data_IF_543906506970
#
_entry.id   IF_543906506970
#
_cell.length_a   1.000
_cell.length_b   1.000
_cell.length_c   1.000
_cell.angle_alpha   90.00
_cell.angle_beta   90.00
_cell.angle_gamma   90.00
#
_symmetry.space_group_name_H-M   'P 1'
#
loop_
_entity.id
_entity.type
_entity.pdbx_description
1 polymer ?
#
# COMPACT_ATOMS: atom_id res chain seq x y z
N UNK A 1 90.93 -12.75 -58.32
CA UNK A 1 90.06 -11.94 -58.50
C UNK A 1 88.88 -11.93 -58.35
N UNK A 2 88.18 -11.23 -57.28
CA UNK A 2 86.98 -11.06 -56.08
C UNK A 2 85.90 -10.05 -56.78
N UNK A 3 84.75 -10.94 -57.37
CA UNK A 3 83.55 -10.44 -57.54
C UNK A 3 82.28 -11.17 -57.16
N UNK A 4 81.85 -10.76 -55.90
CA UNK A 4 80.53 -11.58 -55.57
C UNK A 4 79.69 -10.34 -54.89
N UNK A 5 78.31 -10.99 -56.08
CA UNK A 5 77.49 -9.44 -55.74
C UNK A 5 76.54 -9.23 -54.77
N UNK A 6 76.22 -7.70 -54.54
CA UNK A 6 74.86 -7.60 -53.23
C UNK A 6 74.02 -8.17 -53.44
N UNK A 7 73.76 -8.54 -52.16
CA UNK A 7 72.06 -9.34 -52.33
C UNK A 7 71.23 -8.17 -51.36
N UNK A 8 70.37 -8.03 -51.71
CA UNK A 8 68.96 -7.06 -51.27
C UNK A 8 68.33 -7.74 -50.02
N UNK A 9 67.64 -7.13 -49.53
CA UNK A 9 66.78 -6.86 -48.19
C UNK A 9 65.96 -7.72 -47.73
N UNK A 10 65.55 -7.66 -46.28
CA UNK A 10 64.35 -7.47 -46.11
C UNK A 10 64.36 -6.33 -45.19
N UNK A 11 63.90 -5.36 -44.86
CA UNK A 11 63.30 -4.68 -43.52
C UNK A 11 62.00 -5.60 -43.10
N UNK A 12 62.43 -5.93 -42.15
CA UNK A 12 61.32 -6.54 -41.14
C UNK A 12 60.59 -5.33 -40.20
N UNK A 13 59.26 -4.79 -40.90
CA UNK A 13 58.37 -3.66 -39.80
C UNK A 13 57.84 -4.55 -38.40
N UNK A 14 58.12 -3.86 -37.10
CA UNK A 14 58.15 -3.94 -36.28
C UNK A 14 57.11 -2.98 -35.44
N UNK A 15 55.51 -2.98 -36.19
CA UNK A 15 54.44 -2.29 -35.97
C UNK A 15 53.57 -3.37 -35.13
N UNK A 16 53.45 -2.66 -34.10
CA UNK A 16 51.79 -3.09 -33.60
C UNK A 16 51.39 -4.39 -32.41
N UNK A 17 52.45 -4.28 -31.43
CA UNK A 17 51.74 -4.59 -30.32
C UNK A 17 51.67 -3.76 -29.32
N UNK A 18 50.75 -2.74 -29.08
CA UNK A 18 50.44 -2.16 -28.28
C UNK A 18 49.26 -1.29 -28.56
N UNK A 19 48.12 -1.98 -28.81
CA UNK A 19 46.41 -1.16 -29.22
C UNK A 19 45.90 -2.82 -28.83
N UNK A 20 45.99 -3.48 -27.92
CA UNK A 20 44.60 -4.11 -27.73
C UNK A 20 44.04 -4.48 -26.13
N UNK A 21 44.24 -3.88 -25.18
CA UNK A 21 44.10 -3.72 -23.83
C UNK A 21 43.39 -1.89 -23.42
N UNK A 22 42.57 -1.34 -24.28
CA UNK A 22 42.00 -0.22 -23.94
C UNK A 22 40.28 -0.41 -24.34
N UNK A 23 39.61 -1.80 -23.65
CA UNK A 23 38.12 -1.59 -23.32
C UNK A 23 37.70 -0.12 -22.86
N UNK A 24 37.67 0.44 -23.32
CA UNK A 24 36.94 1.85 -22.88
C UNK A 24 36.18 1.82 -21.34
N UNK A 25 37.01 2.70 -20.59
CA UNK A 25 36.41 2.46 -18.93
C UNK A 25 35.00 3.05 -19.29
N UNK A 26 34.49 3.69 -20.21
CA UNK A 26 33.22 4.41 -20.72
C UNK A 26 32.56 2.94 -20.96
N UNK A 27 32.46 1.93 -21.57
CA UNK A 27 31.41 0.83 -22.05
C UNK A 27 31.15 0.07 -21.18
N UNK A 28 32.32 -0.22 -20.22
CA UNK A 28 31.99 -1.08 -19.00
C UNK A 28 31.08 -0.08 -17.56
N UNK A 29 31.11 0.86 -17.68
CA UNK A 29 30.51 1.84 -16.76
C UNK A 29 28.94 1.68 -17.32
N UNK A 30 29.06 2.23 -18.53
CA UNK A 30 27.69 2.31 -19.10
C UNK A 30 26.88 0.75 -19.03
N UNK A 31 28.20 -0.60 -19.47
CA UNK A 31 26.87 -2.12 -19.38
C UNK A 31 26.75 -1.60 -17.81
N UNK A 32 27.30 -1.73 -16.43
CA UNK A 32 27.14 -1.80 -15.47
C UNK A 32 26.04 -0.76 -15.18
N UNK A 33 25.70 0.74 -14.91
CA UNK A 33 24.59 1.10 -15.83
C UNK A 33 23.52 0.75 -16.16
N UNK A 34 23.65 -0.02 -17.28
CA UNK A 34 22.11 -0.72 -17.70
C UNK A 34 22.09 -1.74 -17.21
N UNK A 35 22.59 -3.00 -16.54
CA UNK A 35 22.36 -3.90 -15.88
C UNK A 35 21.53 -3.28 -14.11
N UNK A 36 22.18 -2.14 -13.95
CA UNK A 36 21.62 -1.29 -12.55
C UNK A 36 20.14 -1.03 -12.73
N UNK A 37 20.42 -0.45 -14.21
CA UNK A 37 18.48 -0.14 -14.57
C UNK A 37 17.52 -1.03 -14.77
N UNK A 38 18.22 -1.95 -15.27
CA UNK A 38 17.33 -3.12 -15.98
C UNK A 38 17.13 -4.24 -14.36
N UNK A 39 17.74 -4.41 -13.41
CA UNK A 39 17.64 -4.78 -12.25
C UNK A 39 16.84 -4.17 -11.18
N UNK A 40 16.51 -2.52 -11.40
CA UNK A 40 15.63 -2.27 -10.81
C UNK A 40 14.79 -1.81 -11.51
N UNK A 41 14.17 -1.93 -12.31
CA UNK A 41 13.10 -2.06 -13.66
C UNK A 41 12.46 -3.59 -13.19
N UNK A 42 13.09 -4.83 -13.19
CA UNK A 42 12.79 -5.72 -12.96
C UNK A 42 12.69 -6.42 -11.03
N UNK A 43 13.31 -5.18 -10.66
CA UNK A 43 12.64 -5.53 -9.21
C UNK A 43 11.38 -5.88 -9.06
N UNK A 44 10.78 -6.40 -8.32
CA UNK A 44 9.22 -6.39 -7.65
C UNK A 44 9.11 -5.23 -6.93
N UNK A 45 8.08 -4.53 -6.89
CA UNK A 45 7.25 -3.20 -6.02
C UNK A 45 7.43 -3.99 -4.56
N UNK A 46 8.46 -3.46 -4.05
CA UNK A 46 8.24 -3.58 -2.60
C UNK A 46 7.03 -3.11 -2.30
N UNK A 47 6.34 -3.34 -1.00
CA UNK A 47 4.87 -3.14 -0.98
C UNK A 47 4.82 -2.94 0.43
N UNK A 48 4.64 -2.09 1.02
CA UNK A 48 4.52 -2.03 2.34
C UNK A 48 3.00 -2.95 3.06
N UNK A 49 3.71 -4.15 3.69
CA UNK A 49 2.44 -4.78 4.83
C UNK A 49 2.20 -4.02 5.64
N UNK A 50 2.54 -3.02 5.99
CA UNK A 50 2.09 -1.69 7.04
C UNK A 50 1.68 -0.67 6.91
N UNK A 51 0.83 -0.28 7.29
CA UNK A 51 0.65 1.23 7.01
C UNK A 51 0.14 1.85 8.21
N UNK A 52 1.11 3.10 8.99
CA UNK A 52 0.10 4.28 9.51
C UNK A 52 -0.70 5.14 9.32
N UNK A 53 -2.01 5.16 10.10
CA UNK A 53 -3.09 5.32 9.77
C UNK A 53 -3.36 6.63 11.13
N UNK A 54 -3.92 7.88 10.78
CA UNK A 54 -4.63 8.29 11.73
C UNK A 54 -5.93 9.61 11.56
N UNK A 55 -6.75 9.78 12.09
CA UNK A 55 -8.26 10.23 12.01
C UNK A 55 -8.42 11.38 13.26
N UNK A 56 -9.51 11.97 12.55
CA UNK A 56 -9.81 13.18 13.35
C UNK A 56 -10.85 13.90 13.04
N UNK A 57 -11.84 14.02 13.82
CA UNK A 57 -13.26 15.05 13.55
C UNK A 57 -14.31 14.45 14.39
N UNK A 58 -15.20 15.19 14.78
CA UNK A 58 -16.46 15.15 15.67
C UNK A 58 -16.41 14.53 17.13
N UNK A 59 -14.73 14.77 17.69
CA UNK A 59 -14.72 14.57 18.51
C UNK A 59 -13.83 12.89 19.04
N UNK A 60 -14.27 12.50 17.86
CA UNK A 60 -13.34 11.23 17.77
C UNK A 60 -11.88 11.17 16.87
N UNK A 61 -11.04 10.77 17.54
CA UNK A 61 -9.70 10.70 16.96
C UNK A 61 -9.23 9.22 16.88
N UNK A 62 -8.72 8.73 16.23
CA UNK A 62 -7.76 7.63 16.52
C UNK A 62 -6.43 7.54 15.74
N UNK A 63 -5.34 6.51 15.93
CA UNK A 63 -4.23 6.54 14.86
C UNK A 63 -3.11 5.43 15.44
N UNK A 64 -2.44 4.45 14.94
CA UNK A 64 -1.61 3.78 14.48
C UNK A 64 -1.51 2.81 13.55
N UNK A 65 -1.02 1.56 12.97
CA UNK A 65 -0.53 0.67 12.67
C UNK A 65 -2.37 -0.32 11.98
N UNK A 66 -2.17 -0.24 10.70
CA UNK A 66 -2.78 -1.12 9.74
C UNK A 66 -1.86 -2.58 9.50
N UNK A 67 -1.73 -3.86 9.98
CA UNK A 67 -1.34 -4.65 9.14
C UNK A 67 -2.43 -5.08 7.68
N UNK A 68 -1.25 -5.16 6.24
CA UNK A 68 -2.18 -5.60 5.72
C UNK A 68 -1.51 -6.82 4.76
N UNK A 69 -2.56 -7.44 4.30
CA UNK A 69 -2.46 -9.14 3.36
C UNK A 69 -0.86 -8.73 2.03
N UNK A 70 0.15 -9.38 1.93
CA UNK A 70 0.97 -9.19 1.05
C UNK A 70 0.12 -9.12 -0.30
N UNK A 71 -0.54 -10.32 -0.44
CA UNK A 71 -1.04 -10.88 -1.89
C UNK A 71 -3.20 -9.73 -1.75
N UNK A 72 -3.22 -9.01 -2.72
CA UNK A 72 -4.87 -8.64 -2.96
C UNK A 72 -5.64 -9.22 -3.67
N UNK A 73 -6.48 -9.19 -2.67
CA UNK A 73 -8.25 -9.79 -2.40
C UNK A 73 -8.30 -10.67 -3.65
N UNK A 74 -8.75 -11.87 -3.90
CA UNK A 74 -9.18 -12.38 -4.95
C UNK A 74 -10.45 -12.02 -5.39
N UNK A 75 -10.65 -11.14 -6.55
CA UNK A 75 -11.82 -10.81 -7.09
C UNK A 75 -12.02 -9.82 -7.24
N UNK A 76 -11.51 -8.80 -5.96
CA UNK A 76 -11.63 -7.25 -5.64
C UNK A 76 -10.52 -6.31 -6.00
N UNK A 77 -10.55 -5.67 -7.05
CA UNK A 77 -9.43 -4.97 -7.81
C UNK A 77 -8.97 -4.13 -6.33
N UNK A 78 -7.54 -3.58 -6.37
CA UNK A 78 -6.99 -2.65 -5.68
C UNK A 78 -7.21 -2.73 -3.89
N UNK A 79 -7.66 -3.85 -3.67
CA UNK A 79 -7.98 -4.26 -2.53
C UNK A 79 -6.94 -4.96 -1.32
N UNK A 80 -6.57 -4.97 -0.64
CA UNK A 80 -5.99 -6.20 0.50
C UNK A 80 -6.51 -6.05 1.69
N UNK A 81 -6.16 -7.04 2.21
CA UNK A 81 -7.59 -7.50 3.48
C UNK A 81 -6.24 -7.20 4.70
N UNK A 82 -6.93 -6.20 5.29
CA UNK A 82 -6.16 -5.49 6.86
C UNK A 82 -6.41 -6.85 7.46
N UNK A 83 -5.17 -7.20 7.76
CA UNK A 83 -5.20 -8.36 9.31
C UNK A 83 -4.69 -8.22 10.46
N UNK A 84 -4.58 -7.15 10.79
CA UNK A 84 -4.25 -6.61 12.40
C UNK A 84 -4.16 -4.87 12.20
N UNK A 85 -4.77 -4.34 13.52
CA UNK A 85 -4.71 -3.38 13.52
C UNK A 85 -3.71 -3.22 15.25
N UNK A 86 -3.60 -1.92 15.30
CA UNK A 86 -2.50 -1.54 16.50
C UNK A 86 -2.64 -0.23 16.54
N UNK A 87 -2.87 0.65 18.02
CA UNK A 87 -2.50 2.34 18.36
C UNK A 87 -3.88 2.57 19.41
N UNK A 88 -4.07 3.60 18.96
CA UNK A 88 -5.10 4.46 20.07
C UNK A 88 -6.72 5.49 19.57
N UNK A 89 -7.57 5.51 20.72
CA UNK A 89 -8.71 5.67 19.73
C UNK A 89 -9.21 6.71 21.32
N UNK A 90 -9.50 7.59 20.31
CA UNK A 90 -10.39 8.86 22.09
C UNK A 90 -11.68 9.25 21.17
N UNK A 91 -12.28 9.32 22.22
CA UNK A 91 -14.13 9.79 21.74
C UNK A 91 -14.21 11.07 22.88
N UNK A 92 -14.18 12.26 22.90
CA UNK A 92 -14.29 13.35 23.61
C UNK A 92 -15.52 13.95 23.97
N UNK A 93 -16.54 13.30 23.42
CA UNK A 93 -18.00 13.33 23.52
C UNK A 93 -17.99 12.23 24.81
N UNK A 94 -17.75 11.77 25.12
CA UNK A 94 -17.95 10.34 26.03
C UNK A 94 -16.46 10.05 27.20
N UNK A 95 -15.59 11.01 26.84
CA UNK A 95 -14.24 11.49 27.90
C UNK A 95 -13.70 10.48 28.03
N UNK A 96 -13.53 9.26 27.10
CA UNK A 96 -12.87 8.19 26.26
C UNK A 96 -11.24 9.13 25.86
N UNK A 97 -10.02 9.03 26.86
CA UNK A 97 -8.86 9.41 25.86
C UNK A 97 -7.90 8.19 25.76
N UNK A 98 -7.15 8.04 24.86
CA UNK A 98 -6.15 7.43 24.34
C UNK A 98 -6.10 5.92 24.55
N UNK A 99 -7.63 5.37 24.97
CA UNK A 99 -7.63 4.07 24.81
C UNK A 99 -6.74 3.02 23.99
N UNK A 100 -6.19 2.17 24.33
CA UNK A 100 -5.56 1.10 23.12
C UNK A 100 -6.65 0.19 22.64
N UNK A 101 -6.51 0.34 20.94
CA UNK A 101 -6.84 -0.63 19.82
C UNK A 101 -6.56 -1.64 20.39
N UNK A 102 -7.74 -2.75 20.95
CA UNK A 102 -7.12 -4.13 21.16
C UNK A 102 -7.06 -5.17 20.25
N UNK A 103 -7.53 -4.70 18.67
CA UNK A 103 -7.57 -5.96 17.94
C UNK A 103 -8.71 -5.54 16.61
N UNK A 104 -8.43 -6.01 15.62
CA UNK A 104 -9.51 -6.33 14.33
C UNK A 104 -10.37 -7.13 14.71
N UNK A 105 -11.56 -6.75 14.44
CA UNK A 105 -12.81 -7.58 14.38
C UNK A 105 -13.11 -8.50 12.96
N UNK A 106 -11.89 -9.41 12.95
CA UNK A 106 -11.81 -10.26 11.69
C UNK A 106 -12.81 -10.70 10.67
N UNK A 107 -13.44 -10.73 9.56
CA UNK A 107 -14.31 -11.35 8.82
C UNK A 107 -13.71 -12.07 7.69
N UNK A 108 -14.43 -12.80 7.07
CA UNK A 108 -13.93 -13.66 5.82
C UNK A 108 -14.01 -12.57 4.93
N UNK A 109 -13.17 -13.09 3.62
CA UNK A 109 -13.29 -12.60 2.76
C UNK A 109 -14.52 -12.34 1.85
N UNK A 110 -14.69 -11.10 1.02
CA UNK A 110 -15.52 -11.00 0.11
C UNK A 110 -15.89 -12.51 -0.78
N UNK A 111 -17.41 -13.02 -0.90
CA UNK A 111 -17.62 -14.08 -1.41
C UNK A 111 -18.88 -13.68 -2.71
N UNK A 112 -18.85 -14.69 -3.56
CA UNK A 112 -20.02 -14.10 -4.53
C UNK A 112 -19.71 -12.86 -5.06
N UNK A 113 -18.69 -12.27 -5.53
CA UNK A 113 -18.80 -10.80 -6.15
C UNK A 113 -19.34 -10.74 -7.48
N UNK A 114 -19.91 -10.27 -8.09
CA UNK A 114 -20.46 -9.62 -8.80
C UNK A 114 -19.75 -9.28 -9.96
N UNK A 115 -20.35 -9.43 -11.44
CA UNK A 115 -19.21 -9.37 -12.71
C UNK A 115 -19.17 -7.77 -12.68
N UNK A 116 -19.82 -6.79 -12.00
CA UNK A 116 -19.68 -5.55 -12.21
C UNK A 116 -18.90 -5.01 -10.62
N UNK A 117 -18.29 -6.11 -10.04
CA UNK A 117 -17.28 -6.05 -8.98
C UNK A 117 -17.75 -5.36 -7.89
N UNK A 118 -19.35 -5.47 -7.29
CA UNK A 118 -20.44 -5.82 -6.62
C UNK A 118 -20.24 -6.57 -5.82
N UNK A 119 -20.35 -6.32 -3.85
CA UNK A 119 -20.82 -7.71 -3.09
C UNK A 119 -21.43 -7.14 -1.83
N UNK A 120 -21.84 -8.45 -1.30
CA UNK A 120 -22.49 -8.27 0.16
C UNK A 120 -21.93 -8.13 1.12
N UNK A 121 -21.05 -7.36 2.16
CA UNK A 121 -20.16 -6.83 3.11
C UNK A 121 -20.09 -8.46 4.07
N UNK A 122 -19.02 -9.34 3.79
CA UNK A 122 -19.12 -10.46 4.90
C UNK A 122 -19.17 -10.10 6.33
N UNK A 123 -18.82 -8.95 6.30
CA UNK A 123 -18.98 -8.83 8.39
C UNK A 123 -20.13 -8.34 8.47
N UNK A 124 -21.05 -8.44 9.31
CA UNK A 124 -21.87 -7.77 10.71
C UNK A 124 -22.01 -7.49 12.26
N UNK A 125 -21.81 -6.29 12.26
CA UNK A 125 -21.52 -5.88 13.78
C UNK A 125 -23.24 -5.67 14.30
N UNK A 126 -23.78 -5.88 15.37
CA UNK A 126 -25.13 -5.41 15.78
C UNK A 126 -24.70 -4.10 16.85
N UNK A 127 -25.36 -3.32 16.37
CA UNK A 127 -25.62 -1.94 17.55
C UNK A 127 -26.68 -1.74 18.16
N UNK A 128 -27.64 -2.96 17.93
CA UNK A 128 -28.92 -3.06 18.77
C UNK A 128 -29.95 -4.22 18.22
N UNK A 129 -31.15 -3.63 18.64
CA UNK A 129 -32.48 -4.20 17.99
C UNK A 129 -32.53 -4.49 16.90
N UNK A 130 -31.78 -3.23 16.46
CA UNK A 130 -32.89 -3.16 14.38
C UNK A 130 -31.26 -1.88 14.00
N UNK A 131 -30.25 -1.96 14.18
CA UNK A 131 -28.69 -1.27 13.77
C UNK A 131 -28.11 -2.37 13.37
N UNK A 132 -27.33 -2.31 12.77
CA UNK A 132 -26.17 -3.06 12.57
C UNK A 132 -25.28 -1.95 11.33
N UNK A 133 -23.79 -2.49 11.68
CA UNK A 133 -22.38 -2.28 10.87
C UNK A 133 -22.25 -3.03 9.85
N UNK A 134 -21.84 -3.25 8.87
CA UNK A 134 -21.20 -3.68 8.00
C UNK A 134 -19.80 -3.33 7.88
N UNK A 135 -19.31 -4.70 7.52
CA UNK A 135 -17.80 -3.97 7.02
C UNK A 135 -17.28 -5.22 6.27
N UNK A 136 -15.64 -5.05 5.80
CA UNK A 136 -15.24 -6.18 4.99
C UNK A 136 -13.89 -6.31 5.10
N UNK A 137 -13.27 -5.22 6.18
CA UNK A 137 -11.80 -5.06 6.58
C UNK A 137 -10.52 -4.96 5.13
N UNK A 138 -11.49 -4.20 4.22
CA UNK A 138 -10.07 -3.77 2.97
C UNK A 138 -9.88 -2.78 3.04
N UNK A 139 -8.69 -3.12 2.51
CA UNK A 139 -7.73 -1.72 2.31
C UNK A 139 -7.30 -0.59 1.13
N UNK A 140 -7.08 0.23 0.36
CA UNK A 140 -7.28 0.33 -1.43
C UNK A 140 -5.65 1.28 -0.93
N UNK A 141 -4.89 1.01 -0.65
CA UNK A 141 -3.54 1.87 -0.59
C UNK A 141 -3.36 2.90 -1.42
N UNK A 142 -3.77 3.01 -2.85
CA UNK A 142 -4.04 3.63 -4.14
C UNK A 142 -5.23 4.76 -3.71
N UNK A 143 -5.85 4.72 -2.57
CA UNK A 143 -6.96 5.85 -2.66
C UNK A 143 -8.23 5.77 -3.72
N UNK A 144 -8.37 4.25 -3.88
CA UNK A 144 -9.24 4.38 -5.49
C UNK A 144 -10.37 3.25 -5.25
N UNK A 145 -10.53 3.28 -3.53
CA UNK A 145 -11.93 2.02 -3.07
C UNK A 145 -12.93 2.19 -4.64
N UNK A 146 -13.51 1.16 -4.89
CA UNK A 146 -14.32 0.86 -5.88
C UNK A 146 -16.13 0.84 -5.15
N UNK A 147 -16.97 1.34 -6.55
CA UNK A 147 -17.99 1.11 -5.81
C UNK A 147 -18.24 -0.64 -5.34
N UNK A 148 -18.87 -0.66 -4.31
CA UNK A 148 -19.03 -2.03 -4.08
C UNK A 148 -20.25 -2.59 -3.51
N UNK A 149 -21.00 -1.53 -3.77
CA UNK A 149 -22.65 -1.82 -2.81
C UNK A 149 -23.03 -2.35 -3.84
N UNK A 150 -23.92 -3.81 -3.92
CA UNK A 150 -24.75 -4.47 -5.23
C UNK A 150 -25.83 -3.32 -5.16
N UNK A 151 -26.70 -3.61 -6.37
CA UNK A 151 -27.58 -3.00 -6.72
C UNK A 151 -29.13 -3.34 -5.94
N UNK A 152 -30.03 -2.73 -5.49
CA UNK A 152 -30.81 -2.76 -4.34
C UNK A 152 -31.60 -4.44 -4.97
N UNK A 153 -32.47 -5.00 -3.48
CA UNK A 153 -33.13 -6.39 -4.14
C UNK A 153 -34.53 -5.96 -4.50
N UNK A 154 -34.76 -6.39 -5.92
CA UNK A 154 -36.28 -6.04 -6.34
C UNK A 154 -37.48 -5.84 -4.93
N UNK A 155 -37.72 -4.42 -5.03
CA UNK A 155 -38.40 -4.29 -3.78
C UNK A 155 -38.26 -2.95 -2.93
N UNK A 156 -36.64 -3.06 -2.72
CA UNK A 156 -36.48 -1.76 -2.04
C UNK A 156 -35.94 -0.63 -2.87
N UNK A 157 -36.86 0.29 -2.46
CA UNK A 157 -36.81 1.89 -2.95
C UNK A 157 -35.89 2.77 -2.97
N UNK A 158 -34.64 2.09 -2.20
CA UNK A 158 -33.30 3.18 -1.81
C UNK A 158 -32.40 2.93 -3.16
N UNK A 159 -32.39 4.02 -3.23
CA UNK A 159 -31.06 4.18 -5.01
C UNK A 159 -29.78 3.36 -3.81
N UNK A 160 -29.15 2.36 -4.73
CA UNK A 160 -27.56 2.11 -4.31
C UNK A 160 -26.93 3.70 -4.40
N UNK A 161 -26.13 3.30 -2.99
CA UNK A 161 -25.02 4.32 -2.56
C UNK A 161 -23.86 4.50 -3.49
N UNK A 162 -23.87 5.67 -4.43
CA UNK A 162 -23.11 5.68 -5.57
C UNK A 162 -21.80 6.07 -5.56
N UNK A 163 -21.24 6.85 -4.53
CA UNK A 163 -20.08 7.72 -4.27
C UNK A 163 -18.91 6.26 -3.87
N UNK A 164 -17.97 6.32 -3.74
CA UNK A 164 -16.72 5.73 -4.09
C UNK A 164 -15.21 6.59 -3.79
N UNK A 165 -14.42 5.42 -3.65
CA UNK A 165 -13.02 6.20 -3.10
C UNK A 165 -12.43 6.33 -2.09
N UNK A 166 -11.21 6.60 -1.63
CA UNK A 166 -10.38 6.77 -0.66
C UNK A 166 -9.99 5.42 -0.17
N UNK A 167 -9.73 5.28 0.95
CA UNK A 167 -8.54 4.30 1.72
C UNK A 167 -9.25 2.90 1.75
N UNK A 168 -10.43 2.85 2.16
CA UNK A 168 -11.52 2.05 2.57
C UNK A 168 -12.40 2.58 1.93
N UNK A 169 -13.43 1.78 1.78
CA UNK A 169 -14.71 1.71 1.44
C UNK A 169 -15.67 1.70 2.39
N UNK A 170 -17.15 1.83 1.70
CA UNK A 170 -18.49 1.90 2.62
C UNK A 170 -18.51 0.91 3.40
N UNK A 171 -18.12 0.20 2.93
CA UNK A 171 -18.01 -0.83 4.59
C UNK A 171 -17.41 -0.50 5.78
N UNK A 172 -15.61 -0.33 5.15
CA UNK A 172 -14.92 -0.22 6.37
C UNK A 172 -14.22 -1.10 6.87
N UNK A 173 -14.04 -0.75 8.15
CA UNK A 173 -13.15 -1.43 9.24
C UNK A 173 -12.88 -1.18 10.32
N UNK A 174 -13.52 -2.38 10.89
CA UNK A 174 -14.09 -2.87 12.52
C UNK A 174 -12.96 -3.49 13.30
N UNK A 175 -13.07 -2.65 14.58
CA UNK A 175 -12.02 -3.04 15.65
C UNK A 175 -12.54 -2.62 17.37
N UNK A 176 -11.99 -3.67 17.89
CA UNK A 176 -12.07 -3.21 19.48
C UNK A 176 -11.10 -2.44 19.69
N UNK A 177 -11.39 -1.83 21.06
CA UNK A 177 -10.51 -1.04 21.81
C UNK A 177 -10.96 -0.99 23.41
N UNK A 178 -9.64 -0.93 24.06
CA UNK A 178 -9.87 -1.34 25.57
C UNK A 178 -10.88 -0.60 26.06
N UNK A 179 -12.05 -1.01 27.21
CA UNK A 179 -12.97 -0.70 27.97
C UNK A 179 -14.50 -1.24 27.44
N UNK A 180 -14.14 -2.46 26.29
CA UNK A 180 -15.32 -2.63 25.87
C UNK A 180 -16.11 -1.87 24.36
N UNK A 181 -15.08 -1.06 23.80
CA UNK A 181 -15.95 -0.45 22.72
C UNK A 181 -15.34 -1.46 21.75
N UNK A 182 -16.39 -0.75 20.21
CA UNK A 182 -16.41 -1.16 19.16
C UNK A 182 -16.16 -0.13 18.01
N UNK A 183 -15.44 0.19 17.47
CA UNK A 183 -15.60 1.44 16.36
C UNK A 183 -15.69 0.55 14.92
N UNK A 184 -16.60 1.47 13.85
CA UNK A 184 -16.04 1.16 12.37
C UNK A 184 -15.91 2.64 12.24
N UNK A 185 -14.53 2.27 10.97
CA UNK A 185 -14.01 3.87 10.02
C UNK A 185 -14.32 3.34 8.65
N UNK A 186 -14.92 4.31 8.08
CA UNK A 186 -15.23 3.90 6.64
C UNK A 186 -15.18 4.83 5.95
N UNK A 187 -14.96 5.04 4.30
CA UNK A 187 -15.18 6.04 3.26
C UNK A 187 -16.29 5.98 3.13
N UNK A 188 -16.79 7.42 2.94
CA UNK A 188 -17.59 7.57 2.19
C UNK A 188 -17.64 7.97 0.78
N UNK A 189 -16.72 7.79 0.00
CA UNK A 189 -16.15 7.67 -1.17
C UNK A 189 -16.36 9.87 -1.27
N UNK A 190 -15.86 9.84 -2.74
CA UNK A 190 -16.30 11.26 -3.19
C UNK A 190 -17.13 11.56 -3.36
N UNK A 191 -17.86 12.83 -2.35
CA UNK A 191 -19.28 12.95 -2.40
C UNK A 191 -19.35 14.45 -3.24
N UNK A 192 -20.52 15.07 -4.04
CA UNK A 192 -20.70 16.23 -4.27
C UNK A 192 -20.67 17.56 -3.15
N UNK A 193 -19.61 18.22 -3.33
CA UNK A 193 -19.26 19.83 -2.81
C UNK A 193 -18.79 19.11 -1.43
N UNK A 194 -18.56 17.97 -0.65
CA UNK A 194 -17.91 18.01 0.04
C UNK A 194 -16.19 17.02 -0.08
N UNK A 195 -16.38 16.68 -1.23
CA UNK A 195 -15.15 15.84 -1.86
C UNK A 195 -14.51 14.86 -1.20
N UNK A 196 -13.94 13.62 -1.27
CA UNK A 196 -13.68 12.65 -0.32
C UNK A 196 -13.93 13.07 0.99
N UNK A 197 -14.51 12.08 2.12
CA UNK A 197 -14.72 12.02 3.44
C UNK A 197 -15.13 10.76 3.57
N UNK A 198 -14.51 10.55 5.00
CA UNK A 198 -14.50 9.34 5.83
C UNK A 198 -15.59 10.02 6.71
N UNK A 199 -16.09 8.51 7.21
CA UNK A 199 -17.11 8.41 8.58
C UNK A 199 -16.28 7.67 9.73
N UNK A 200 -16.83 7.75 11.30
CA UNK A 200 -16.77 6.87 11.65
C UNK A 200 -17.61 6.55 13.02
N UNK A 201 -17.66 5.56 13.39
CA UNK A 201 -18.61 5.15 14.39
C UNK A 201 -17.88 4.39 15.66
N UNK A 202 -18.87 4.85 16.98
CA UNK A 202 -18.34 4.13 18.15
C UNK A 202 -19.37 3.26 18.97
N UNK A 203 -18.93 2.37 19.33
CA UNK A 203 -20.03 1.51 20.04
C UNK A 203 -19.85 0.99 21.46
N UNK A 204 -20.45 0.74 22.69
CA UNK A 204 -20.12 0.57 24.16
C UNK A 204 -21.26 -0.32 24.24
N UNK A 205 -20.67 -2.06 24.39
CA UNK A 205 -21.22 -3.31 24.16
C UNK A 205 -22.75 -3.42 23.28
N UNK A 206 -21.96 -2.94 22.19
CA UNK A 206 -23.64 -3.06 21.04
C UNK A 206 -24.04 -1.89 21.21
N UNK A 207 -24.46 -0.59 21.85
CA UNK A 207 -24.72 -0.03 21.44
C UNK A 207 -23.90 1.35 20.68
N UNK A 208 -24.41 2.10 19.68
CA UNK A 208 -24.06 3.30 19.63
C UNK A 208 -23.81 4.05 19.94
N UNK A 209 -22.94 4.97 20.66
CA UNK A 209 -22.57 6.11 20.98
C UNK A 209 -22.74 7.06 20.16
N UNK A 210 -21.66 7.04 19.18
CA UNK A 210 -21.26 8.46 18.32
C UNK A 210 -21.19 8.15 17.14
N UNK A 211 -21.71 9.03 15.89
CA UNK A 211 -21.60 8.58 14.54
C UNK A 211 -21.32 9.82 13.84
N UNK A 212 -20.58 10.14 13.22
CA UNK A 212 -19.78 10.81 12.16
C UNK A 212 -19.74 10.59 10.48
N UNK A 213 -20.06 11.83 9.78
CA UNK A 213 -20.06 11.03 8.13
C UNK A 213 -21.14 10.34 8.01
N UNK A 214 -22.28 10.17 8.36
CA UNK A 214 -23.67 9.80 8.55
C UNK A 214 -24.24 10.60 7.67
N UNK A 215 -25.54 9.97 6.61
CA UNK A 215 -25.84 10.61 5.22
C UNK A 215 -24.97 11.30 5.00
N UNK A 216 -25.01 12.67 5.19
CA UNK A 216 -24.38 14.26 4.94
C UNK A 216 -24.64 15.22 6.11
N UNK A 217 -25.03 14.59 7.48
CA UNK A 217 -25.47 15.26 8.49
C UNK A 217 -24.30 16.18 8.97
N UNK A 218 -23.14 15.81 9.12
CA UNK A 218 -22.01 16.21 10.40
C UNK A 218 -20.58 16.17 9.08
N UNK A 219 -19.70 17.17 9.21
CA UNK A 219 -18.74 17.05 8.55
C UNK A 219 -17.95 15.57 9.33
N UNK A 220 -17.58 14.61 8.58
CA UNK A 220 -16.90 13.67 8.63
C UNK A 220 -15.63 13.26 9.28
N UNK A 221 -14.78 11.96 9.28
CA UNK A 221 -13.51 12.61 10.07
C UNK A 221 -12.26 13.06 8.94
N UNK A 222 -11.13 13.20 8.77
CA UNK A 222 -10.07 13.65 8.46
C UNK A 222 -9.24 12.26 8.24
N UNK A 223 -9.02 11.75 7.43
CA UNK A 223 -8.33 9.91 7.42
C UNK A 223 -7.14 10.44 6.27
N UNK A 224 -6.10 9.88 6.92
CA UNK A 224 -4.60 9.97 6.60
C UNK A 224 -4.41 8.33 6.63
N UNK A 225 -3.75 7.90 5.46
CA UNK A 225 -2.90 6.88 5.47
C UNK A 225 -1.19 6.79 5.20
N UNK A 226 -0.78 6.04 5.42
CA UNK A 226 1.21 5.91 4.99
C UNK A 226 1.79 4.62 4.91
N UNK A 227 2.77 4.25 3.93
CA UNK A 227 3.22 3.01 4.09
C UNK A 227 3.98 3.56 5.30
N UNK A 228 4.28 2.06 5.91
CA UNK A 228 5.63 2.27 6.82
C UNK A 228 7.36 1.66 6.05
N UNK A 229 7.92 2.39 6.24
CA UNK A 229 8.90 1.86 5.67
C UNK A 229 9.70 0.72 6.09
N UNK A 230 9.92 0.12 5.47
CA UNK A 230 10.21 -1.40 5.77
C UNK A 230 11.90 -1.45 6.22
N UNK A 231 12.23 -1.95 7.25
CA UNK A 231 13.42 -1.55 7.96
C UNK A 231 14.81 -2.11 6.96
N UNK A 232 14.10 -3.16 6.47
CA UNK A 232 15.36 -4.34 5.39
C UNK A 232 15.46 -3.69 4.30
N UNK A 233 14.36 -2.69 3.58
CA UNK A 233 14.53 -2.55 2.06
C UNK A 233 16.27 -1.49 1.65
N UNK A 234 16.41 -0.27 2.90
CA UNK A 234 17.37 0.17 2.62
C UNK A 234 18.86 -0.18 2.72
N UNK A 235 18.41 -1.56 4.29
CA UNK A 235 19.79 -2.16 4.25
C UNK A 235 20.42 -3.01 2.83
N UNK A 236 19.10 -3.73 2.32
CA UNK A 236 19.19 -4.80 1.33
C UNK A 236 19.71 -3.62 -0.12
N UNK A 237 19.08 -2.41 -0.57
CA UNK A 237 19.75 -1.07 -1.18
C UNK A 237 20.88 -0.98 -0.72
N UNK A 238 21.28 -0.71 0.39
CA UNK A 238 22.65 -0.05 0.67
C UNK A 238 23.61 -1.10 0.63
N UNK A 239 23.57 -2.60 0.80
CA UNK A 239 24.67 -3.50 0.61
C UNK A 239 24.51 -4.16 -0.57
N UNK A 240 23.94 -4.18 -1.45
CA UNK A 240 23.77 -4.23 -3.16
C UNK A 240 24.05 -2.88 -3.98
N UNK A 241 24.17 -2.01 -3.34
CA UNK A 241 24.89 -0.39 -3.97
C UNK A 241 26.73 -0.82 -3.40
N UNK A 242 26.65 -0.76 -2.10
CA UNK A 242 28.37 -1.64 -1.79
C UNK A 242 28.99 -3.04 -2.33
N UNK A 243 28.13 -3.82 -3.04
CA UNK A 243 28.80 -5.10 -3.42
C UNK A 243 28.68 -5.07 -5.06
N UNK A 244 28.00 -4.31 -5.53
CA UNK A 244 28.26 -3.59 -6.60
C UNK A 244 29.37 -2.83 -7.10
N UNK A 245 30.03 -1.54 -6.43
CA UNK A 245 31.04 -0.99 -6.38
C UNK A 245 32.09 -1.51 -6.02
N UNK A 246 32.15 -2.77 -4.80
CA UNK A 246 33.39 -3.27 -4.60
C UNK A 246 33.31 -4.40 -5.96
N UNK A 247 33.01 -5.45 -6.54
CA UNK A 247 32.89 -6.02 -7.89
C UNK A 247 33.06 -4.99 -9.01
N UNK A 248 32.94 -4.04 -9.23
CA UNK A 248 33.46 -2.86 -10.63
C UNK A 248 34.89 -2.55 -10.04
N UNK A 249 35.42 -2.54 -8.92
CA UNK A 249 36.32 -1.89 -8.53
C UNK A 249 37.41 -3.24 -8.66
N UNK A 250 37.19 -4.23 -8.16
CA UNK A 250 37.81 -5.76 -8.28
C UNK A 250 38.14 -5.72 -9.85
N UNK A 251 37.32 -5.52 -10.86
CA UNK A 251 37.48 -5.98 -11.83
C UNK A 251 38.12 -4.79 -12.97
N UNK A 252 38.47 -3.44 -12.62
CA UNK A 252 39.14 -2.51 -13.20
C UNK A 252 40.54 -2.42 -12.63
N UNK A 253 40.32 -2.68 -10.80
CA UNK A 253 42.29 -3.02 -10.80
C UNK A 253 42.98 -4.33 -11.18
N UNK A 254 42.47 -5.57 -11.99
CA UNK A 254 43.16 -6.41 -12.77
C UNK A 254 43.66 -5.85 -14.06
#
# INVERSE_FOLDING_TARGET
MKTLLGRTAPSFAIADRASARAVSRSKVILSALLVVAASVAMAPTARADAFNFSFNGGGLSGSGVLDVSNTPVPGVPGAFQVTGISGTFSDSNVGLTNAAITGLIGTSLPSGINADGTFIPPGTFALGASDSLSFDDLFYPGGDSPWVCPPPPPGDTHAPYPFHGGTLDIYGLLFNVDGGYTVNLWSNGVLPELGLTYGVTDSLNGARLNSFGEPFADPGVNLTTSAVPEPGSLFLLGTGMLGLVSGLRRRFSA
#
